data_IF_134735075960
#
_entry.id   IF_134735075960
#
_cell.length_a   1.000
_cell.length_b   1.000
_cell.length_c   1.000
_cell.angle_alpha   90.00
_cell.angle_beta   90.00
_cell.angle_gamma   90.00
#
_symmetry.space_group_name_H-M   'P 1'
#
loop_
_entity.id
_entity.type
_entity.pdbx_description
1 polymer ?
#
# COMPACT_ATOMS: atom_id res chain seq x y z
N UNK A 1 37.30 4.73 -46.13
CA UNK A 1 37.49 3.47 -45.05
C UNK A 1 36.55 3.98 -43.41
N UNK A 2 35.94 3.10 -43.19
CA UNK A 2 35.00 3.27 -42.32
C UNK A 2 35.12 3.81 -41.14
N UNK A 3 33.29 4.31 -41.39
CA UNK A 3 32.71 4.83 -39.80
C UNK A 3 32.60 4.03 -38.91
N UNK A 4 33.12 4.56 -37.38
CA UNK A 4 33.01 3.70 -36.09
C UNK A 4 31.82 4.66 -34.91
N UNK A 5 30.49 3.62 -35.38
CA UNK A 5 29.28 4.14 -34.45
C UNK A 5 29.45 4.48 -32.90
N UNK A 6 28.76 5.16 -32.10
CA UNK A 6 28.80 5.25 -31.09
C UNK A 6 28.03 4.31 -29.96
N UNK A 7 28.81 3.68 -29.15
CA UNK A 7 28.18 2.57 -28.17
C UNK A 7 27.05 3.00 -27.44
N UNK A 8 25.34 2.17 -27.83
CA UNK A 8 24.50 2.99 -27.25
C UNK A 8 24.36 1.63 -25.68
N UNK A 9 25.28 2.33 -24.53
CA UNK A 9 24.83 1.85 -23.44
C UNK A 9 23.09 1.80 -23.11
N UNK A 10 22.35 1.22 -23.39
CA UNK A 10 21.21 1.17 -22.40
C UNK A 10 20.93 0.96 -20.87
N UNK A 11 20.23 1.72 -20.16
CA UNK A 11 20.36 1.14 -18.66
C UNK A 11 19.85 0.28 -18.30
N UNK A 12 20.27 -0.81 -17.67
CA UNK A 12 19.80 -2.12 -17.17
C UNK A 12 18.41 -2.02 -16.53
N UNK A 13 16.85 -2.09 -17.33
CA UNK A 13 16.16 -2.43 -16.74
C UNK A 13 15.91 -4.15 -15.63
N UNK A 14 15.59 -3.41 -14.59
CA UNK A 14 15.77 -3.91 -13.49
C UNK A 14 14.99 -5.66 -13.73
N UNK A 15 15.95 -6.48 -13.21
CA UNK A 15 15.45 -8.40 -13.46
C UNK A 15 13.45 -8.37 -12.91
N UNK A 16 13.29 -7.38 -11.49
CA UNK A 16 12.21 -7.38 -10.76
C UNK A 16 10.72 -7.06 -11.97
N UNK A 17 10.91 -6.29 -12.46
CA UNK A 17 9.62 -5.37 -13.75
C UNK A 17 9.66 -7.41 -14.63
N UNK A 18 10.83 -7.59 -15.48
CA UNK A 18 10.71 -8.87 -15.89
C UNK A 18 9.64 -9.90 -15.48
N UNK A 19 9.70 -9.96 -14.34
CA UNK A 19 9.27 -11.34 -13.36
C UNK A 19 7.45 -10.70 -13.38
N UNK A 20 7.49 -9.58 -12.43
CA UNK A 20 6.16 -9.16 -12.84
C UNK A 20 5.28 -9.34 -14.16
N UNK A 21 5.75 -8.77 -15.02
CA UNK A 21 5.21 -8.99 -16.26
C UNK A 21 4.91 -10.25 -16.89
N UNK A 22 5.72 -11.36 -16.78
CA UNK A 22 5.73 -12.58 -17.04
C UNK A 22 4.20 -12.96 -15.88
N UNK A 23 4.73 -12.38 -15.03
CA UNK A 23 3.05 -13.40 -13.57
C UNK A 23 1.62 -12.61 -14.23
N UNK A 24 1.61 -11.61 -14.93
CA UNK A 24 0.62 -11.02 -15.08
C UNK A 24 0.57 -11.60 -16.80
N UNK A 25 1.28 -12.08 -17.63
CA UNK A 25 0.82 -12.55 -18.72
C UNK A 25 0.98 -14.28 -18.74
N UNK A 26 0.82 -15.05 -17.74
CA UNK A 26 0.53 -15.92 -17.19
C UNK A 26 -1.13 -16.46 -16.81
N UNK A 27 -1.41 -15.15 -16.43
CA UNK A 27 -2.94 -15.20 -15.86
C UNK A 27 -3.69 -14.72 -16.89
N UNK A 28 -3.21 -14.25 -17.93
CA UNK A 28 -4.27 -14.02 -19.58
C UNK A 28 -4.41 -15.40 -20.43
N UNK A 29 -3.62 -16.41 -20.25
CA UNK A 29 -3.69 -17.62 -20.92
C UNK A 29 -4.29 -18.98 -20.11
N UNK A 30 -4.61 -18.65 -18.98
CA UNK A 30 -5.98 -19.37 -18.40
C UNK A 30 -7.03 -19.09 -18.35
N UNK A 31 -7.77 -19.25 -19.87
CA UNK A 31 -9.11 -19.02 -20.55
C UNK A 31 -10.27 -19.15 -19.11
N UNK A 32 -10.92 -17.41 -19.26
CA UNK A 32 -12.02 -17.26 -18.46
C UNK A 32 -12.01 -16.13 -19.87
N UNK A 33 -12.79 -16.54 -20.67
CA UNK A 33 -13.72 -15.47 -21.43
C UNK A 33 -14.89 -14.76 -20.43
N UNK A 34 -14.82 -13.28 -20.66
CA UNK A 34 -16.00 -12.35 -20.16
C UNK A 34 -17.60 -12.76 -20.50
N UNK A 35 -18.43 -12.96 -19.93
CA UNK A 35 -19.64 -12.96 -20.05
C UNK A 35 -20.43 -11.53 -20.52
N UNK A 36 -20.86 -11.59 -21.86
CA UNK A 36 -21.33 -10.15 -22.32
C UNK A 36 -23.12 -10.43 -22.04
N UNK A 37 -23.21 -9.34 -21.77
CA UNK A 37 -25.34 -8.95 -22.15
C UNK A 37 -25.85 -9.89 -21.03
N UNK A 38 -26.90 -10.03 -20.33
CA UNK A 38 -27.78 -9.87 -20.05
C UNK A 38 -28.68 -9.37 -19.92
N UNK A 39 -30.07 -8.78 -21.08
CA UNK A 39 -30.85 -7.81 -20.89
C UNK A 39 -31.67 -7.93 -19.67
N UNK A 40 -32.42 -7.17 -19.21
CA UNK A 40 -33.48 -7.22 -17.60
C UNK A 40 -34.42 -6.84 -18.64
N UNK A 41 -35.69 -8.01 -18.51
CA UNK A 41 -36.96 -7.90 -18.65
C UNK A 41 -37.72 -8.07 -17.06
N UNK A 42 -38.43 -6.39 -17.12
CA UNK A 42 -39.11 -6.14 -16.05
C UNK A 42 -40.37 -6.73 -15.94
N UNK A 43 -41.01 -7.47 -14.85
CA UNK A 43 -42.19 -8.01 -15.51
C UNK A 43 -42.84 -6.66 -14.20
N UNK A 44 -44.33 -6.33 -14.74
CA UNK A 44 -45.06 -5.36 -14.53
C UNK A 44 -46.69 -6.09 -13.46
N UNK A 45 -46.25 -6.53 -12.61
CA UNK A 45 -47.50 -6.22 -11.49
C UNK A 45 -48.75 -5.57 -11.84
N UNK A 46 -49.91 -5.96 -12.45
CA UNK A 46 -50.96 -4.93 -12.36
C UNK A 46 -52.38 -5.94 -11.51
N UNK A 47 -52.35 -5.74 -10.26
CA UNK A 47 -53.91 -5.80 -9.87
C UNK A 47 -55.07 -4.44 -9.77
N UNK A 48 -56.59 -5.16 -10.34
CA UNK A 48 -57.37 -4.43 -9.88
C UNK A 48 -58.55 -5.23 -10.95
N UNK A 49 -59.96 -5.84 -10.86
CA UNK A 49 -60.73 -5.88 -9.34
C UNK A 49 -61.82 -6.44 -9.52
N UNK A 50 -62.31 -6.98 -9.09
CA UNK A 50 -63.66 -7.23 -8.25
C UNK A 50 -65.19 -7.73 -9.16
N UNK A 51 -65.73 -8.15 -9.19
CA UNK A 51 -67.39 -8.31 -8.58
C UNK A 51 -68.04 -9.92 -8.31
N UNK A 52 -68.52 -10.49 -7.38
CA UNK A 52 -69.75 -11.12 -7.02
C UNK A 52 -70.25 -12.24 -7.84
N UNK A 53 -70.57 -13.22 -6.85
CA UNK A 53 -72.06 -13.37 -6.94
C UNK A 53 -72.85 -14.86 -6.74
N UNK A 54 -73.10 -15.80 -6.12
CA UNK A 54 -74.28 -16.50 -5.94
C UNK A 54 -74.29 -18.05 -6.41
N UNK A 55 -74.65 -19.18 -5.80
CA UNK A 55 -74.83 -20.64 -5.59
C UNK A 55 -75.73 -20.83 -6.52
N UNK A 56 -75.99 -22.01 -7.86
CA UNK A 56 -76.63 -23.12 -7.01
C UNK A 56 -76.49 -23.96 -8.18
N UNK A 57 -76.88 -25.66 -7.31
CA UNK A 57 -77.13 -26.52 -7.97
C UNK A 57 -76.88 -27.14 -9.57
N UNK A 58 -76.41 -28.48 -9.54
CA UNK A 58 -76.56 -29.76 -10.37
C UNK A 58 -77.94 -29.00 -11.61
N UNK A 59 -77.42 -29.95 -12.55
CA UNK A 59 -77.65 -30.66 -13.74
C UNK A 59 -77.05 -31.24 -14.81
N UNK A 60 -76.49 -32.42 -14.66
CA UNK A 60 -75.36 -33.16 -15.82
C UNK A 60 -76.25 -33.10 -17.23
N UNK A 61 -76.15 -32.94 -18.22
CA UNK A 61 -76.42 -34.32 -19.36
C UNK A 61 -75.08 -34.54 -19.84
N UNK A 62 -75.16 -35.75 -19.41
CA UNK A 62 -74.14 -37.20 -20.31
C UNK A 62 -74.10 -37.42 -21.56
N UNK A 63 -73.16 -38.19 -21.83
CA UNK A 63 -72.84 -38.33 -23.38
C UNK A 63 -72.22 -37.30 -24.20
N UNK A 64 -70.87 -37.53 -25.25
CA UNK A 64 -69.93 -38.81 -25.40
C UNK A 64 -68.93 -39.12 -25.07
N UNK A 65 -68.24 -39.58 -23.79
CA UNK A 65 -66.90 -40.19 -23.89
C UNK A 65 -66.80 -41.63 -24.69
N UNK A 66 -65.68 -41.60 -25.68
CA UNK A 66 -64.70 -42.09 -26.38
C UNK A 66 -63.74 -42.00 -26.39
N UNK A 67 -63.36 -40.68 -27.13
CA UNK A 67 -62.33 -40.43 -28.02
C UNK A 67 -61.01 -39.27 -26.54
N UNK A 68 -61.34 -38.70 -25.36
CA UNK A 68 -60.97 -37.86 -24.74
C UNK A 68 -60.11 -39.02 -23.85
N UNK A 69 -60.14 -39.79 -23.28
CA UNK A 69 -59.82 -40.70 -22.36
C UNK A 69 -58.61 -41.37 -23.01
N UNK A 70 -58.42 -41.68 -24.26
CA UNK A 70 -57.47 -41.92 -24.86
C UNK A 70 -56.52 -41.16 -25.59
N UNK A 71 -56.54 -40.50 -25.31
CA UNK A 71 -56.00 -38.77 -25.54
C UNK A 71 -55.18 -38.63 -24.30
N UNK A 72 -56.06 -38.45 -23.37
CA UNK A 72 -55.23 -38.38 -22.20
C UNK A 72 -54.86 -39.54 -21.39
N UNK A 73 -54.26 -40.18 -21.69
CA UNK A 73 -53.83 -42.03 -21.59
C UNK A 73 -52.80 -41.55 -22.46
N UNK A 74 -52.57 -41.64 -23.32
CA UNK A 74 -51.65 -41.03 -24.11
C UNK A 74 -50.38 -39.45 -23.88
N UNK A 75 -51.74 -38.84 -23.59
CA UNK A 75 -50.44 -37.31 -22.44
C UNK A 75 -49.41 -37.64 -21.45
N UNK A 76 -50.43 -38.39 -20.40
CA UNK A 76 -49.89 -38.86 -19.44
C UNK A 76 -48.76 -40.01 -19.14
N UNK A 77 -48.93 -40.47 -20.47
CA UNK A 77 -47.82 -42.16 -20.97
C UNK A 77 -46.67 -41.48 -21.62
N UNK A 78 -47.06 -40.04 -21.86
CA UNK A 78 -45.79 -39.48 -22.45
C UNK A 78 -45.15 -38.10 -21.71
N UNK A 79 -45.90 -37.95 -20.88
CA UNK A 79 -45.29 -37.57 -19.36
C UNK A 79 -44.21 -38.13 -18.80
N UNK A 80 -44.99 -39.36 -18.33
CA UNK A 80 -43.75 -39.99 -17.68
C UNK A 80 -42.96 -40.84 -18.48
N UNK A 81 -42.47 -40.81 -19.96
CA UNK A 81 -41.55 -40.75 -20.44
C UNK A 81 -40.62 -40.13 -20.50
N UNK A 82 -41.33 -38.66 -20.61
CA UNK A 82 -40.45 -37.11 -20.77
C UNK A 82 -39.80 -36.95 -19.43
N UNK A 83 -40.24 -37.38 -17.87
CA UNK A 83 -40.07 -37.45 -16.35
C UNK A 83 -38.85 -38.21 -16.13
N UNK A 84 -38.76 -39.77 -16.75
CA UNK A 84 -37.91 -40.46 -17.21
C UNK A 84 -36.58 -40.44 -17.85
N UNK A 85 -37.13 -39.55 -19.01
CA UNK A 85 -35.52 -38.96 -19.71
C UNK A 85 -34.71 -38.06 -18.72
N UNK A 86 -35.53 -37.35 -18.02
CA UNK A 86 -35.04 -35.95 -17.07
C UNK A 86 -34.35 -36.65 -15.97
N UNK A 87 -34.64 -37.51 -15.73
CA UNK A 87 -34.07 -38.56 -14.68
C UNK A 87 -32.72 -39.08 -14.86
N UNK A 88 -33.15 -39.84 -16.55
CA UNK A 88 -31.87 -40.74 -17.08
C UNK A 88 -30.67 -39.50 -16.93
N UNK A 89 -30.96 -38.10 -17.61
CA UNK A 89 -29.88 -37.22 -18.07
C UNK A 89 -29.04 -36.56 -16.92
N UNK A 90 -29.94 -36.11 -16.03
CA UNK A 90 -29.77 -35.97 -14.23
C UNK A 90 -28.80 -37.12 -13.95
N UNK A 91 -29.01 -38.03 -13.91
CA UNK A 91 -27.96 -39.37 -13.22
C UNK A 91 -27.00 -39.28 -14.20
N UNK A 92 -26.73 -39.25 -15.84
CA UNK A 92 -25.46 -39.00 -16.13
C UNK A 92 -24.73 -37.57 -15.99
N UNK A 93 -25.56 -36.52 -15.36
CA UNK A 93 -25.02 -35.22 -15.06
C UNK A 93 -24.22 -35.50 -13.91
N UNK A 94 -24.59 -36.50 -13.34
CA UNK A 94 -24.59 -36.34 -12.07
C UNK A 94 -22.89 -37.68 -11.89
N UNK A 95 -23.05 -38.48 -12.75
CA UNK A 95 -21.92 -39.30 -13.22
C UNK A 95 -20.62 -38.74 -14.01
N UNK A 96 -20.83 -37.90 -14.49
CA UNK A 96 -20.05 -37.06 -14.64
C UNK A 96 -19.14 -36.21 -13.82
N UNK A 97 -20.16 -35.15 -13.02
CA UNK A 97 -19.43 -34.47 -12.07
C UNK A 97 -18.64 -35.64 -11.48
N UNK A 98 -19.52 -36.71 -10.48
CA UNK A 98 -18.50 -37.51 -10.54
C UNK A 98 -17.21 -37.85 -10.84
N UNK A 99 -16.92 -38.36 -12.36
CA UNK A 99 -15.80 -38.47 -12.70
C UNK A 99 -14.82 -37.23 -12.61
N UNK A 100 -15.44 -36.18 -12.87
CA UNK A 100 -14.37 -34.95 -13.19
C UNK A 100 -13.71 -34.34 -11.60
N UNK A 101 -14.55 -34.98 -10.24
CA UNK A 101 -14.12 -34.88 -9.20
C UNK A 101 -12.96 -36.19 -8.90
N UNK A 102 -13.21 -37.27 -9.18
CA UNK A 102 -12.35 -38.11 -9.05
C UNK A 102 -10.84 -38.33 -10.12
N UNK A 103 -11.33 -36.94 -10.79
CA UNK A 103 -9.78 -36.98 -11.68
C UNK A 103 -8.81 -35.91 -10.97
N UNK A 104 -9.01 -35.14 -9.38
CA UNK A 104 -8.47 -34.29 -9.00
C UNK A 104 -8.73 -34.46 -7.53
N UNK A 105 -8.06 -34.92 -6.61
CA UNK A 105 -6.93 -35.64 -6.68
C UNK A 105 -7.12 -36.79 -7.61
N UNK A 106 -6.28 -37.61 -8.56
CA UNK A 106 -6.45 -38.99 -9.19
C UNK A 106 -7.16 -39.96 -8.42
N UNK A 107 -8.08 -40.42 -8.54
CA UNK A 107 -9.01 -41.57 -7.94
C UNK A 107 -9.36 -42.63 -9.24
N UNK A 108 -8.49 -43.74 -9.89
CA UNK A 108 -8.68 -44.60 -10.71
C UNK A 108 -10.43 -45.64 -10.33
N UNK A 109 -10.56 -45.72 -9.17
CA UNK A 109 -12.32 -46.51 -8.50
C UNK A 109 -13.27 -45.70 -9.19
N UNK A 110 -12.81 -44.32 -8.26
CA UNK A 110 -13.85 -43.34 -8.68
C UNK A 110 -14.28 -42.87 -10.11
N UNK A 111 -13.37 -42.70 -10.82
CA UNK A 111 -13.30 -42.52 -12.49
C UNK A 111 -13.83 -44.05 -12.59
N UNK A 112 -13.46 -44.91 -12.50
CA UNK A 112 -14.06 -46.25 -13.37
C UNK A 112 -15.48 -46.69 -12.83
N UNK A 113 -16.04 -46.45 -11.52
CA UNK A 113 -17.14 -46.34 -11.00
C UNK A 113 -18.13 -45.41 -11.92
N UNK A 114 -17.92 -44.09 -11.61
CA UNK A 114 -18.27 -42.89 -12.50
C UNK A 114 -18.58 -43.02 -14.22
N UNK A 115 -17.95 -43.87 -14.82
CA UNK A 115 -17.49 -44.18 -16.21
C UNK A 115 -18.90 -44.74 -16.07
N UNK A 116 -18.61 -46.26 -15.82
CA UNK A 116 -19.84 -47.23 -15.50
C UNK A 116 -21.05 -46.98 -15.27
N UNK A 117 -21.76 -45.73 -14.86
CA UNK A 117 -22.76 -45.07 -14.58
C UNK A 117 -23.08 -44.20 -15.78
N UNK A 118 -22.48 -43.76 -16.08
CA UNK A 118 -22.34 -43.00 -17.56
C UNK A 118 -22.72 -44.15 -18.37
N UNK A 119 -22.34 -44.96 -18.67
CA UNK A 119 -22.75 -46.45 -19.42
C UNK A 119 -23.64 -46.79 -19.70
N UNK A 120 -24.00 -47.21 -18.16
CA UNK A 120 -25.55 -47.62 -17.81
C UNK A 120 -26.82 -46.62 -18.10
N UNK A 121 -26.43 -45.84 -17.85
CA UNK A 121 -27.57 -44.48 -17.47
C UNK A 121 -27.82 -44.42 -19.41
N UNK A 122 -26.20 -44.35 -20.34
CA UNK A 122 -26.57 -44.18 -21.75
C UNK A 122 -27.66 -45.14 -22.53
N UNK A 123 -27.16 -46.71 -21.81
CA UNK A 123 -27.97 -47.91 -22.40
C UNK A 123 -29.74 -47.28 -21.80
N UNK A 124 -29.59 -47.05 -20.56
CA UNK A 124 -31.62 -46.66 -20.21
C UNK A 124 -32.08 -45.77 -21.09
N UNK A 125 -31.39 -44.80 -21.52
CA UNK A 125 -31.56 -43.90 -22.51
C UNK A 125 -31.85 -44.31 -23.78
N UNK A 126 -31.15 -44.75 -24.33
CA UNK A 126 -31.62 -45.85 -25.81
C UNK A 126 -32.88 -46.70 -25.29
N UNK A 127 -33.03 -47.39 -24.47
CA UNK A 127 -34.04 -47.98 -23.78
C UNK A 127 -35.03 -47.21 -23.94
N UNK A 128 -35.20 -45.97 -23.51
CA UNK A 128 -36.41 -45.24 -23.62
C UNK A 128 -36.73 -44.73 -24.79
N UNK A 129 -35.63 -44.55 -25.61
CA UNK A 129 -35.89 -43.97 -27.19
C UNK A 129 -36.44 -44.85 -27.98
N UNK A 130 -36.10 -46.30 -27.81
CA UNK A 130 -36.89 -47.83 -28.27
C UNK A 130 -38.04 -47.84 -28.19
N UNK A 131 -38.59 -47.84 -26.67
CA UNK A 131 -39.80 -47.58 -26.05
C UNK A 131 -40.88 -46.32 -26.77
N UNK A 132 -40.09 -45.34 -27.07
CA UNK A 132 -41.17 -44.37 -27.87
C UNK A 132 -41.24 -44.39 -29.08
N UNK A 133 -40.24 -45.34 -29.93
CA UNK A 133 -40.33 -45.55 -31.58
C UNK A 133 -41.65 -46.57 -31.51
N UNK A 134 -41.14 -47.35 -30.36
CA UNK A 134 -42.50 -48.56 -30.36
C UNK A 134 -43.72 -47.96 -29.71
N UNK A 135 -43.96 -47.21 -29.24
CA UNK A 135 -45.51 -46.66 -28.80
C UNK A 135 -45.70 -47.98 -27.51
N UNK A 136 -44.35 -48.27 -26.75
CA UNK A 136 -44.62 -48.77 -25.36
C UNK A 136 -44.48 -48.32 -24.41
N UNK A 137 -45.64 -48.16 -23.61
CA UNK A 137 -45.80 -46.99 -22.43
C UNK A 137 -46.63 -48.16 -21.04
N UNK A 138 -45.67 -47.03 -20.48
CA UNK A 138 -45.78 -47.63 -18.58
C UNK A 138 -47.28 -48.26 -17.80
N UNK A 139 -47.57 -49.10 -17.43
CA UNK A 139 -49.29 -49.57 -17.41
C UNK A 139 -49.19 -48.56 -16.16
N UNK A 140 -48.22 -47.90 -15.35
CA UNK A 140 -49.09 -47.24 -14.30
C UNK A 140 -48.11 -45.99 -14.38
N UNK A 141 -48.75 -44.70 -14.79
CA UNK A 141 -48.05 -43.80 -15.00
C UNK A 141 -47.99 -42.68 -13.97
N UNK A 142 -48.73 -42.70 -12.81
CA UNK A 142 -48.29 -42.29 -11.47
C UNK A 142 -47.92 -42.00 -10.92
N UNK A 143 -47.17 -43.33 -10.50
CA UNK A 143 -46.26 -44.28 -9.65
C UNK A 143 -45.32 -44.00 -10.31
N UNK A 144 -45.08 -43.86 -11.81
CA UNK A 144 -43.33 -43.71 -12.44
C UNK A 144 -42.92 -42.48 -12.30
N UNK A 145 -44.28 -41.55 -12.56
CA UNK A 145 -44.11 -39.89 -12.76
C UNK A 145 -43.13 -39.76 -11.11
N UNK A 146 -43.89 -40.09 -9.66
CA UNK A 146 -42.91 -40.09 -8.83
C UNK A 146 -41.65 -40.17 -8.48
N UNK A 147 -41.42 -41.37 -8.96
CA UNK A 147 -39.55 -42.33 -9.44
C UNK A 147 -39.17 -41.78 -9.62
N UNK A 148 -39.52 -41.09 -11.20
CA UNK A 148 -38.43 -40.36 -12.22
C UNK A 148 -38.14 -39.14 -11.43
N UNK A 149 -39.33 -38.28 -10.78
CA UNK A 149 -39.19 -36.81 -9.86
C UNK A 149 -37.87 -37.52 -9.41
N UNK A 150 -38.04 -37.87 -8.05
CA UNK A 150 -37.48 -38.66 -7.11
C UNK A 150 -35.87 -39.05 -7.45
N UNK A 151 -35.82 -39.72 -8.75
CA UNK A 151 -34.49 -39.97 -9.27
C UNK A 151 -33.81 -38.77 -9.90
N UNK A 152 -34.54 -37.74 -10.01
CA UNK A 152 -33.67 -36.57 -10.84
C UNK A 152 -33.46 -35.61 -9.82
N UNK A 153 -34.31 -35.98 -8.35
CA UNK A 153 -33.76 -34.55 -7.30
C UNK A 153 -32.43 -35.33 -6.76
N UNK A 154 -32.64 -36.96 -6.48
CA UNK A 154 -31.67 -37.34 -5.72
C UNK A 154 -30.12 -37.56 -6.90
N UNK A 155 -30.14 -37.25 -8.26
CA UNK A 155 -29.00 -36.53 -8.92
C UNK A 155 -28.96 -35.28 -8.68
N UNK A 156 -29.25 -34.27 -8.55
CA UNK A 156 -29.35 -33.05 -8.58
C UNK A 156 -28.73 -32.74 -7.12
N UNK A 157 -29.17 -33.28 -6.11
CA UNK A 157 -28.80 -33.29 -4.71
C UNK A 157 -26.70 -34.14 -4.86
N UNK A 158 -26.85 -35.06 -5.40
CA UNK A 158 -25.24 -35.46 -5.45
C UNK A 158 -24.58 -34.66 -6.69
N UNK A 159 -24.81 -34.02 -7.67
CA UNK A 159 -24.02 -32.61 -8.08
C UNK A 159 -23.84 -31.70 -6.65
N UNK A 160 -24.83 -31.23 -6.14
CA UNK A 160 -24.82 -30.22 -5.20
C UNK A 160 -23.31 -30.93 -4.32
N UNK A 161 -23.46 -32.13 -3.84
CA UNK A 161 -22.81 -32.47 -3.09
C UNK A 161 -21.30 -32.45 -3.39
N UNK A 162 -21.29 -33.28 -4.28
CA UNK A 162 -19.67 -32.96 -5.37
C UNK A 162 -18.99 -31.72 -5.53
N UNK A 163 -19.64 -31.08 -5.91
CA UNK A 163 -19.91 -29.44 -5.97
C UNK A 163 -19.19 -28.77 -4.51
N UNK A 164 -19.86 -29.33 -3.47
CA UNK A 164 -19.92 -28.58 -2.51
C UNK A 164 -18.43 -29.21 -1.43
N UNK A 165 -17.67 -30.30 -1.73
CA UNK A 165 -16.67 -31.14 -1.84
C UNK A 165 -15.52 -30.11 -2.35
N UNK A 166 -15.78 -30.00 -3.65
CA UNK A 166 -14.54 -29.36 -4.58
C UNK A 166 -14.32 -27.93 -4.01
N UNK A 167 -15.66 -27.56 -3.85
CA UNK A 167 -15.39 -25.89 -3.28
C UNK A 167 -14.57 -26.05 -1.68
N UNK A 168 -15.28 -26.60 -0.84
CA UNK A 168 -14.23 -27.06 -0.02
C UNK A 168 -12.70 -27.30 0.03
N UNK A 169 -12.39 -28.18 -0.57
CA UNK A 169 -11.03 -28.62 -1.31
C UNK A 169 -10.26 -27.13 -1.20
N UNK A 170 -10.58 -26.60 -2.39
CA UNK A 170 -9.71 -25.15 -3.27
C UNK A 170 -9.99 -23.96 -1.84
N UNK A 171 -11.19 -24.02 -0.73
CA UNK A 171 -11.10 -23.05 0.12
C UNK A 171 -9.95 -23.43 1.23
N UNK A 172 -9.87 -24.83 1.47
CA UNK A 172 -8.64 -25.04 2.37
C UNK A 172 -7.29 -25.04 1.90
N UNK A 173 -6.54 -25.06 -0.19
CA UNK A 173 -5.85 -24.84 -0.28
C UNK A 173 -5.53 -23.76 -0.22
N UNK A 174 -6.80 -22.22 -0.41
CA UNK A 174 -6.25 -20.82 -0.25
C UNK A 174 -6.43 -20.90 1.07
N UNK A 175 -6.83 -21.24 2.24
CA UNK A 175 -6.50 -21.19 3.65
C UNK A 175 -4.86 -21.11 3.77
N UNK A 176 -4.29 -22.41 3.29
CA UNK A 176 -3.24 -22.77 3.31
C UNK A 176 -2.15 -21.87 3.01
N UNK A 177 -2.38 -21.12 1.51
CA UNK A 177 -1.56 -20.45 0.96
C UNK A 177 -1.51 -19.11 1.82
N UNK A 178 -2.93 -18.88 2.37
CA UNK A 178 -2.73 -17.55 3.47
C UNK A 178 -1.79 -17.78 4.25
N UNK A 179 -1.89 -19.02 5.01
CA UNK A 179 -1.13 -19.23 6.57
C UNK A 179 0.42 -18.94 6.26
N UNK A 180 0.95 -19.37 5.05
CA UNK A 180 2.32 -19.57 4.68
C UNK A 180 2.50 -17.85 4.06
N UNK A 181 2.31 -17.36 2.92
CA UNK A 181 2.15 -15.81 2.72
C UNK A 181 2.04 -15.39 4.09
N UNK A 182 1.02 -15.27 5.39
CA UNK A 182 1.45 -14.55 6.93
C UNK A 182 2.62 -15.09 6.75
N UNK A 183 2.64 -16.44 7.54
CA UNK A 183 4.31 -16.60 8.00
C UNK A 183 5.26 -16.19 7.04
N UNK A 184 5.61 -15.90 5.90
CA UNK A 184 6.28 -15.40 5.05
C UNK A 184 6.55 -13.85 5.67
N UNK A 185 5.66 -12.91 5.24
CA UNK A 185 5.72 -11.82 6.16
C UNK A 185 5.85 -11.71 7.12
N UNK A 186 5.57 -12.47 8.35
CA UNK A 186 5.96 -12.13 9.24
C UNK A 186 7.66 -12.11 9.45
N UNK A 187 7.85 -13.23 9.01
CA UNK A 187 9.36 -13.54 8.86
C UNK A 187 10.11 -12.51 8.19
N UNK A 188 10.27 -11.92 7.02
CA UNK A 188 10.42 -10.22 6.75
C UNK A 188 10.72 -9.14 7.38
N UNK A 189 9.20 -9.49 8.07
CA UNK A 189 9.19 -8.06 9.26
C UNK A 189 9.74 -8.53 10.65
N UNK A 190 10.38 -9.52 10.92
CA UNK A 190 11.54 -10.06 11.74
C UNK A 190 12.50 -9.42 11.42
N UNK A 191 12.87 -9.81 10.01
CA UNK A 191 13.98 -9.43 9.39
C UNK A 191 14.33 -7.80 9.55
N UNK A 192 13.10 -6.97 9.25
CA UNK A 192 13.22 -5.62 9.23
C UNK A 192 13.62 -5.02 10.36
N UNK A 193 12.79 -5.64 11.60
CA UNK A 193 13.12 -5.11 12.69
C UNK A 193 14.80 -5.66 13.31
N UNK A 194 15.10 -6.37 12.55
CA UNK A 194 16.46 -6.92 13.28
C UNK A 194 17.21 -5.77 12.42
N UNK A 195 17.22 -5.47 11.10
CA UNK A 195 17.99 -4.66 9.95
C UNK A 195 17.82 -2.95 10.90
N UNK A 196 16.61 -2.62 11.53
CA UNK A 196 16.27 -1.55 11.86
C UNK A 196 17.13 -1.40 13.16
N UNK A 197 16.92 -2.14 13.90
CA UNK A 197 17.61 -2.77 15.38
C UNK A 197 19.36 -2.60 15.55
N UNK A 198 19.73 -2.81 14.22
CA UNK A 198 21.21 -2.88 13.84
C UNK A 198 21.38 -1.50 13.27
N UNK A 199 20.27 -0.75 12.41
CA UNK A 199 20.70 0.61 12.19
C UNK A 199 20.80 1.61 13.29
N UNK A 200 19.51 1.18 14.53
CA UNK A 200 19.19 2.24 15.57
C UNK A 200 20.45 2.13 16.78
N UNK A 201 21.10 1.26 16.75
CA UNK A 201 22.33 0.36 17.54
C UNK A 201 23.61 1.00 16.34
N UNK A 202 23.71 1.42 15.42
CA UNK A 202 24.64 2.15 15.18
C UNK A 202 24.08 4.03 15.26
N UNK A 203 23.18 4.11 15.64
CA UNK A 203 22.77 5.83 16.28
C UNK A 203 23.99 5.83 17.11
N UNK A 204 24.59 5.40 18.06
CA UNK A 204 26.15 5.74 18.09
C UNK A 204 27.09 5.35 16.85
N UNK A 205 27.47 6.64 16.40
CA UNK A 205 28.25 7.14 15.24
C UNK A 205 29.23 6.41 15.32
N UNK A 206 29.30 5.09 14.77
CA UNK A 206 29.95 4.56 14.31
C UNK A 206 31.37 4.75 13.07
N UNK A 207 31.52 5.79 13.85
CA UNK A 207 32.86 6.27 12.63
C UNK A 207 33.93 5.93 14.21
N UNK A 208 35.01 5.24 12.91
CA UNK A 208 36.39 4.88 13.54
C UNK A 208 37.10 5.85 14.32
N UNK A 209 36.82 5.48 15.29
CA UNK A 209 37.43 6.60 16.47
C UNK A 209 38.79 7.32 16.30
N UNK A 210 39.38 6.97 15.10
CA UNK A 210 40.55 7.15 14.56
C UNK A 210 39.88 7.95 13.41
N UNK A 211 38.98 8.57 13.03
CA UNK A 211 38.94 9.73 11.52
C UNK A 211 40.28 10.66 12.23
N UNK A 212 41.36 10.71 11.14
CA UNK A 212 41.79 12.02 10.88
C UNK A 212 41.27 12.64 9.75
N UNK A 213 41.09 13.83 10.22
CA UNK A 213 40.59 15.14 9.13
C UNK A 213 41.52 14.66 7.75
N UNK A 214 42.51 14.10 7.45
CA UNK A 214 42.90 14.05 5.65
C UNK A 214 41.87 12.76 5.53
N UNK A 215 41.30 11.78 6.15
CA UNK A 215 40.17 10.68 5.43
C UNK A 215 38.66 11.26 5.71
N UNK A 216 38.43 12.31 5.92
CA UNK A 216 37.24 12.78 5.65
C UNK A 216 36.59 12.22 4.29
N UNK A 217 35.45 11.65 3.67
CA UNK A 217 35.10 11.53 2.30
C UNK A 217 33.60 11.65 2.50
N UNK A 218 32.87 11.38 1.33
CA UNK A 218 31.50 12.24 1.24
C UNK A 218 30.77 11.10 1.84
N UNK A 219 31.18 10.24 2.13
CA UNK A 219 30.08 8.83 2.89
C UNK A 219 30.18 9.07 4.15
N UNK A 220 31.25 10.03 4.63
CA UNK A 220 31.08 10.50 6.15
C UNK A 220 29.74 11.18 6.42
N UNK A 221 29.72 12.22 5.70
CA UNK A 221 29.04 13.42 5.75
C UNK A 221 27.81 13.12 5.55
N UNK A 222 27.31 12.11 4.32
CA UNK A 222 25.91 11.55 4.05
C UNK A 222 25.60 10.27 5.47
N UNK A 223 26.41 9.81 5.83
CA UNK A 223 26.16 8.92 7.17
C UNK A 223 25.50 10.55 8.19
N UNK A 224 26.17 11.23 8.24
CA UNK A 224 25.72 12.67 9.60
C UNK A 224 24.45 12.99 9.06
N UNK A 225 24.56 13.01 7.62
CA UNK A 225 23.30 13.98 7.55
C UNK A 225 22.01 12.64 7.24
N UNK A 226 21.81 11.59 7.25
CA UNK A 226 21.08 10.44 7.38
C UNK A 226 20.34 10.48 9.23
N UNK A 227 21.56 10.45 9.74
CA UNK A 227 21.67 10.60 11.33
C UNK A 227 20.62 12.36 11.64
N UNK A 228 21.30 13.44 10.62
CA UNK A 228 20.13 14.54 11.18
C UNK A 228 19.26 14.57 10.88
N UNK A 229 18.64 14.03 9.43
CA UNK A 229 17.49 14.10 9.19
C UNK A 229 16.62 13.05 9.81
N UNK A 230 16.64 12.05 10.41
CA UNK A 230 16.35 11.07 11.75
C UNK A 230 16.03 11.90 12.62
N UNK A 231 16.95 12.77 13.28
CA UNK A 231 16.56 13.62 14.49
C UNK A 231 15.20 14.38 14.16
N UNK A 232 15.46 14.78 13.10
CA UNK A 232 14.64 16.34 12.57
C UNK A 232 13.35 15.84 12.69
N UNK A 233 12.84 14.70 12.13
CA UNK A 233 12.05 13.79 11.60
C UNK A 233 11.59 13.46 13.16
N UNK A 234 12.24 12.49 14.14
CA UNK A 234 11.60 12.53 14.90
C UNK A 234 11.27 13.76 16.06
N UNK A 235 12.03 14.90 16.34
CA UNK A 235 11.37 16.44 16.87
C UNK A 235 10.21 16.55 15.90
N UNK A 236 10.10 16.57 14.56
CA UNK A 236 8.87 17.34 13.99
C UNK A 236 7.59 16.17 14.45
N UNK A 237 7.86 14.74 14.65
CA UNK A 237 6.89 13.97 15.19
C UNK A 237 6.44 14.41 16.47
N UNK A 238 7.55 14.78 17.26
CA UNK A 238 6.81 14.80 18.98
C UNK A 238 6.36 16.33 18.82
N UNK A 239 6.77 17.01 17.76
CA UNK A 239 5.98 18.81 17.64
C UNK A 239 4.32 18.67 17.24
N UNK A 240 4.46 17.86 15.86
CA UNK A 240 2.88 17.43 15.73
C UNK A 240 2.31 16.88 17.20
N UNK A 241 2.75 15.92 17.52
CA UNK A 241 2.01 15.26 18.59
C UNK A 241 1.31 16.06 19.72
N UNK A 242 2.22 17.25 19.97
CA UNK A 242 2.37 18.08 21.51
C UNK A 242 0.98 19.68 20.28
N UNK A 243 1.09 19.49 18.83
CA UNK A 243 0.14 20.48 18.75
C UNK A 243 -1.21 19.90 18.62
N UNK A 244 -1.53 18.36 18.63
CA UNK A 244 -2.45 17.81 18.66
C UNK A 244 -2.73 17.51 20.03
N UNK A 245 -2.03 18.00 20.70
CA UNK A 245 -2.63 17.50 22.33
C UNK A 245 -3.41 18.64 22.44
N UNK A 246 -2.21 19.97 22.39
CA UNK A 246 -2.58 21.64 22.36
C UNK A 246 -3.73 21.79 21.82
N UNK A 247 -4.82 20.81 20.86
CA UNK A 247 -5.63 21.28 19.88
C UNK A 247 -5.23 22.22 18.63
N UNK A 248 -4.45 22.12 18.44
CA UNK A 248 -4.01 22.69 17.31
C UNK A 248 -4.68 21.97 16.00
N UNK A 249 -5.57 23.04 14.90
CA UNK A 249 -5.84 22.60 13.30
C UNK A 249 -4.32 22.44 12.52
N UNK A 250 -4.25 21.20 12.28
CA UNK A 250 -2.74 20.93 11.80
C UNK A 250 -3.06 21.39 9.97
N UNK A 251 -4.56 21.17 9.68
CA UNK A 251 -4.06 21.77 8.31
C UNK A 251 -4.51 23.29 8.13
N UNK A 252 -4.27 24.20 9.05
CA UNK A 252 -4.34 25.43 8.98
C UNK A 252 -3.15 25.66 9.41
N UNK A 253 -2.28 24.90 10.20
CA UNK A 253 -0.31 24.97 10.25
C UNK A 253 0.21 24.93 9.18
N UNK A 254 -0.53 23.70 8.20
CA UNK A 254 0.97 23.09 7.36
C UNK A 254 0.72 24.36 6.04
N UNK A 255 -0.85 24.82 6.14
CA UNK A 255 -0.92 26.02 5.11
C UNK A 255 -0.15 27.60 5.26
N UNK A 256 -0.28 27.45 6.80
CA UNK A 256 0.59 28.84 7.09
C UNK A 256 2.15 28.45 7.07
N UNK A 257 2.80 27.28 6.88
CA UNK A 257 3.93 27.27 6.66
C UNK A 257 4.06 27.28 5.30
N UNK A 258 3.34 25.91 4.20
CA UNK A 258 3.59 26.63 2.87
C UNK A 258 2.27 26.52 2.76
N UNK A 259 2.07 27.97 1.98
CA UNK A 259 0.26 27.87 1.00
C UNK A 259 0.15 27.72 -0.41
N UNK A 260 -0.86 26.83 -0.70
CA UNK A 260 -1.08 26.68 -2.21
C UNK A 260 -0.39 25.59 -2.97
N UNK A 261 -0.41 24.69 -1.46
CA UNK A 261 0.07 23.05 -1.75
C UNK A 261 -1.25 22.15 -2.11
N UNK A 262 -1.21 21.51 -3.27
CA UNK A 262 -1.89 19.62 -3.05
C UNK A 262 -1.29 18.72 -2.89
N UNK A 263 -1.35 18.24 -2.01
CA UNK A 263 -0.92 17.30 -1.36
C UNK A 263 -1.33 16.14 -1.46
N UNK A 264 -0.74 14.66 -2.10
CA UNK A 264 -1.09 13.67 -2.63
C UNK A 264 -1.96 12.87 -1.40
N UNK A 265 -1.47 12.85 -0.25
CA UNK A 265 -2.45 12.38 0.78
C UNK A 265 -2.40 13.43 2.23
N UNK A 266 -3.02 13.27 2.71
CA UNK A 266 -3.86 13.94 3.70
C UNK A 266 -2.64 13.98 4.84
N UNK A 267 -1.65 12.99 5.13
CA UNK A 267 -0.36 12.41 5.66
C UNK A 267 0.39 13.15 5.41
N UNK A 268 0.97 13.55 4.31
CA UNK A 268 1.89 14.16 3.64
C UNK A 268 1.96 15.74 3.85
N UNK A 269 0.94 16.35 4.48
CA UNK A 269 1.45 17.30 5.46
C UNK A 269 2.22 17.36 6.46
N UNK A 270 2.83 16.29 6.90
CA UNK A 270 3.61 16.32 7.85
C UNK A 270 5.09 16.99 7.19
N UNK A 271 5.68 16.82 6.14
CA UNK A 271 6.65 17.28 5.17
C UNK A 271 6.64 18.55 5.46
N UNK A 272 5.44 19.00 5.71
CA UNK A 272 5.64 20.75 5.63
C UNK A 272 6.29 21.26 6.70
N UNK A 273 5.89 20.53 7.89
CA UNK A 273 6.21 20.41 9.39
C UNK A 273 7.72 20.39 8.97
N UNK A 274 8.24 18.79 8.40
CA UNK A 274 9.80 19.03 8.13
C UNK A 274 10.63 19.95 7.15
N UNK A 275 10.09 20.45 6.71
CA UNK A 275 10.70 21.59 5.82
C UNK A 275 10.57 22.85 6.38
N UNK A 276 9.48 23.29 7.44
CA UNK A 276 9.61 24.54 8.41
C UNK A 276 10.89 24.22 9.41
N UNK A 277 10.89 22.88 10.32
CA UNK A 277 12.14 22.57 11.46
C UNK A 277 13.22 22.53 10.18
N UNK A 278 13.61 21.93 8.92
CA UNK A 278 14.20 21.65 8.17
C UNK A 278 14.97 23.41 8.19
N UNK A 279 14.33 24.20 7.84
CA UNK A 279 14.28 25.21 7.39
C UNK A 279 14.88 26.28 8.22
N UNK A 280 14.27 26.22 9.37
CA UNK A 280 14.97 26.91 10.46
C UNK A 280 16.43 26.52 11.17
N UNK A 281 16.57 25.34 11.44
CA UNK A 281 17.70 24.70 11.66
C UNK A 281 19.11 24.65 11.23
N UNK A 282 18.40 24.58 9.82
CA UNK A 282 19.72 25.08 8.50
C UNK A 282 19.80 26.87 8.29
N UNK A 283 18.96 27.39 8.48
CA UNK A 283 19.54 28.76 8.33
C UNK A 283 20.23 29.11 8.86
N UNK A 284 21.22 29.87 8.42
CA UNK A 284 23.13 30.31 8.28
C UNK A 284 24.09 29.13 8.05
N UNK A 285 23.72 27.93 7.71
CA UNK A 285 24.35 26.80 7.40
C UNK A 285 25.88 27.41 6.75
N UNK A 286 25.62 28.23 6.09
CA UNK A 286 26.41 28.72 4.61
C UNK A 286 27.37 29.59 5.61
N UNK A 287 27.15 30.38 6.52
CA UNK A 287 28.41 30.67 7.39
C UNK A 287 29.03 30.80 8.92
N UNK A 288 30.00 31.04 8.90
CA UNK A 288 30.87 30.14 9.87
C UNK A 288 29.67 30.45 11.34
N UNK A 289 29.82 29.43 12.05
CA UNK A 289 29.54 29.40 13.53
C UNK A 289 27.65 29.92 13.31
N UNK A 290 26.82 29.47 12.22
CA UNK A 290 25.56 30.32 11.61
C UNK A 290 25.64 32.24 11.94
N UNK A 291 26.33 32.65 11.40
CA UNK A 291 26.43 33.94 11.79
C UNK A 291 26.60 34.61 13.34
N UNK A 292 26.56 33.98 14.67
CA UNK A 292 26.33 34.00 15.78
C UNK A 292 27.03 34.50 16.64
N UNK A 293 28.46 34.80 15.93
CA UNK A 293 29.67 35.26 16.51
C UNK A 293 30.80 36.15 15.75
N UNK A 294 31.03 37.50 16.23
CA UNK A 294 32.37 37.82 16.11
C UNK A 294 33.33 37.57 16.11
N UNK A 295 33.71 36.35 16.22
CA UNK A 295 35.07 36.11 16.53
C UNK A 295 36.05 36.34 15.43
N UNK A 296 37.01 36.60 16.03
CA UNK A 296 38.30 36.73 14.83
C UNK A 296 38.67 35.16 14.26
N UNK A 297 37.92 34.85 13.11
CA UNK A 297 37.97 33.66 12.30
C UNK A 297 39.65 33.28 12.34
N UNK A 298 40.30 32.31 12.58
CA UNK A 298 41.32 31.95 12.02
C UNK A 298 41.41 31.73 10.19
N UNK A 299 42.97 31.67 10.01
CA UNK A 299 43.22 31.56 8.44
C UNK A 299 42.73 30.29 8.23
N UNK A 300 41.82 30.18 6.73
CA UNK A 300 41.34 28.99 6.48
C UNK A 300 41.69 27.50 6.76
N UNK A 301 42.92 26.77 7.04
CA UNK A 301 43.42 25.88 7.47
C UNK A 301 43.08 25.91 9.02
N UNK A 302 43.44 26.85 9.72
CA UNK A 302 43.00 26.45 11.14
C UNK A 302 41.70 26.76 11.59
N UNK A 303 40.80 27.06 10.94
CA UNK A 303 39.30 27.23 10.33
C UNK A 303 39.02 25.29 10.59
N UNK A 304 39.52 24.87 9.13
CA UNK A 304 39.03 23.66 8.85
C UNK A 304 39.61 22.62 10.60
N UNK A 305 40.63 22.84 11.01
CA UNK A 305 41.05 21.84 12.10
C UNK A 305 40.46 22.40 13.08
N UNK A 306 39.75 23.58 13.67
CA UNK A 306 38.72 24.21 14.52
C UNK A 306 37.58 23.22 14.49
N UNK A 307 36.79 23.31 13.51
CA UNK A 307 35.44 22.52 13.18
C UNK A 307 35.79 21.37 13.47
N UNK A 308 36.50 20.58 13.09
CA UNK A 308 36.86 19.27 13.04
C UNK A 308 37.30 18.54 14.58
N UNK A 309 38.11 19.25 15.35
CA UNK A 309 38.08 19.50 16.80
C UNK A 309 36.74 19.13 17.26
N UNK A 310 35.93 20.52 16.78
CA UNK A 310 34.93 20.79 17.20
C UNK A 310 33.76 19.17 17.44
N UNK A 311 33.84 19.06 16.14
CA UNK A 311 33.33 18.09 15.75
C UNK A 311 33.45 16.28 16.63
N UNK A 312 34.80 16.31 16.66
CA UNK A 312 35.65 15.06 17.74
C UNK A 312 34.99 15.03 19.15
N UNK A 313 34.60 16.76 20.00
CA UNK A 313 34.40 17.03 20.85
C UNK A 313 33.27 16.54 21.65
N UNK A 314 32.08 16.78 20.51
CA UNK A 314 30.81 16.86 20.99
C UNK A 314 29.98 15.08 19.99
N UNK A 315 30.60 14.50 19.35
CA UNK A 315 30.31 13.24 18.40
C UNK A 315 29.90 12.28 19.59
N UNK A 316 30.54 11.90 20.35
CA UNK A 316 30.33 11.08 21.65
C UNK A 316 29.93 11.38 22.85
N UNK A 317 29.83 12.53 23.29
CA UNK A 317 29.24 13.31 24.37
C UNK A 317 27.39 13.20 24.43
N UNK A 318 26.69 13.04 25.51
CA UNK A 318 25.41 13.55 25.77
C UNK A 318 25.14 14.82 25.34
N UNK A 319 23.90 15.27 24.28
CA UNK A 319 23.93 16.73 24.44
C UNK A 319 23.43 17.93 25.50
N UNK A 320 22.32 16.91 26.37
CA UNK A 320 22.29 17.48 27.33
C UNK A 320 23.40 18.08 28.40
N UNK A 321 23.96 16.68 29.14
CA UNK A 321 25.19 16.87 29.89
C UNK A 321 26.36 17.86 29.34
N UNK A 322 26.65 17.87 27.62
CA UNK A 322 27.83 18.86 27.22
C UNK A 322 26.93 20.20 27.54
N UNK A 323 26.01 20.62 27.06
CA UNK A 323 25.66 22.00 27.46
C UNK A 323 25.81 22.28 29.20
N UNK A 324 25.22 21.53 29.98
CA UNK A 324 25.14 22.12 31.52
C UNK A 324 27.15 21.93 31.56
N UNK A 325 27.34 21.51 31.42
CA UNK A 325 28.92 21.19 31.58
C UNK A 325 29.13 22.53 30.98
N UNK A 326 28.90 22.89 29.90
CA UNK A 326 29.52 24.27 28.99
C UNK A 326 28.53 24.92 28.50
N UNK A 327 27.75 25.60 29.07
CA UNK A 327 27.01 26.66 28.85
C UNK A 327 27.02 27.73 27.99
N UNK A 328 28.32 28.36 27.79
CA UNK A 328 28.88 29.66 27.46
C UNK A 328 29.44 28.68 25.70
N UNK A 329 29.66 27.46 25.79
CA UNK A 329 30.08 27.03 24.66
C UNK A 329 28.98 27.76 23.13
N UNK A 330 30.10 27.68 21.73
CA UNK A 330 29.11 28.08 20.87
C UNK A 330 28.28 27.10 20.59
N UNK A 331 28.15 25.34 20.90
CA UNK A 331 27.25 24.97 20.46
C UNK A 331 26.10 25.69 21.35
N UNK A 332 25.79 25.44 23.00
CA UNK A 332 25.47 25.74 24.01
C UNK A 332 24.17 27.62 22.82
N UNK A 333 25.06 28.35 22.38
CA UNK A 333 24.77 29.59 21.71
C UNK A 333 24.05 29.60 20.87
N UNK A 334 24.38 28.61 19.88
CA UNK A 334 23.36 27.49 18.71
C UNK A 334 22.03 27.17 18.77
N UNK A 335 22.17 26.14 20.17
CA UNK A 335 21.14 25.80 20.51
C UNK A 335 19.93 26.69 21.05
N UNK A 336 20.46 28.04 21.71
CA UNK A 336 20.00 28.95 22.38
C UNK A 336 19.11 29.92 20.97
N UNK A 337 19.39 30.24 20.27
CA UNK A 337 19.31 30.77 18.63
C UNK A 337 18.43 30.22 18.03
N UNK A 338 18.46 28.92 17.95
CA UNK A 338 17.78 27.86 17.20
C UNK A 338 16.33 27.58 17.83
N UNK A 339 16.43 27.69 19.17
CA UNK A 339 15.22 27.07 20.30
C UNK A 339 14.34 28.65 20.06
N UNK A 340 14.38 29.83 20.32
CA UNK A 340 13.96 30.47 20.17
C UNK A 340 13.51 31.37 18.62
N UNK A 341 14.72 30.79 17.72
CA UNK A 341 14.05 31.13 16.39
C UNK A 341 12.86 30.06 15.96
N UNK A 342 13.17 28.32 16.29
CA UNK A 342 12.65 27.54 16.00
C UNK A 342 10.88 27.04 16.87
N UNK A 343 10.96 27.59 17.84
CA UNK A 343 9.60 27.85 18.70
C UNK A 343 9.34 29.12 18.69
N UNK A 344 8.26 29.55 18.51
CA UNK A 344 7.34 30.58 18.30
C UNK A 344 6.54 30.31 19.47
N UNK A 345 6.61 32.08 20.44
CA UNK A 345 5.84 32.23 21.84
C UNK A 345 4.72 31.57 21.94
N UNK A 346 3.95 31.61 20.64
CA UNK A 346 2.32 31.17 20.84
C UNK A 346 2.47 29.65 20.54
N UNK A 347 3.36 28.96 20.11
CA UNK A 347 3.62 27.23 20.06
C UNK A 347 3.84 26.88 21.56
N UNK A 348 4.90 27.35 22.55
CA UNK A 348 5.22 27.02 23.71
C UNK A 348 4.33 27.02 24.62
N UNK A 349 3.65 29.09 24.46
CA UNK A 349 2.12 29.14 25.30
C UNK A 349 1.39 27.72 25.31
N UNK A 350 0.89 27.61 23.63
CA UNK A 350 0.12 25.98 23.98
C UNK A 350 0.53 24.85 24.41
N UNK A 351 1.80 24.79 24.09
CA UNK A 351 2.21 23.27 24.28
C UNK A 351 2.81 23.26 26.28
N UNK A 352 3.16 24.54 27.00
CA UNK A 352 3.36 24.04 28.22
C UNK A 352 2.71 25.31 29.29
N UNK A 353 1.46 25.86 28.71
CA UNK A 353 0.84 27.03 29.08
C UNK A 353 1.61 27.87 30.05
N UNK A 354 2.42 28.35 29.37
CA UNK A 354 3.35 29.58 30.08
C UNK A 354 4.78 29.45 28.88
N UNK A 355 5.70 30.73 29.38
CA UNK A 355 6.81 31.21 28.44
C UNK A 355 7.87 30.84 29.22
N UNK A 356 7.72 29.54 30.68
CA UNK A 356 8.93 29.65 31.32
C UNK A 356 9.78 28.66 30.48
N UNK A 357 9.90 28.56 29.48
CA UNK A 357 11.26 27.58 29.21
C UNK A 357 12.13 28.74 28.10
N UNK A 358 11.38 29.64 27.26
CA UNK A 358 11.76 30.55 26.78
C UNK A 358 12.64 31.81 27.53
N UNK A 359 11.58 31.95 28.73
CA UNK A 359 12.52 32.87 29.51
C UNK A 359 14.12 32.31 30.03
N UNK A 360 13.72 30.87 30.51
CA UNK A 360 15.28 29.88 31.03
C UNK A 360 16.34 29.99 30.06
N UNK A 361 16.01 29.63 28.66
CA UNK A 361 16.32 29.82 27.85
C UNK A 361 17.14 31.39 27.32
N UNK A 362 16.79 32.59 27.38
CA UNK A 362 16.93 33.69 27.40
C UNK A 362 17.79 34.09 28.23
N UNK A 363 17.83 33.45 29.65
CA UNK A 363 18.98 33.29 30.69
C UNK A 363 19.86 32.86 30.33
N UNK A 364 19.80 31.77 29.88
CA UNK A 364 21.32 31.09 28.97
C UNK A 364 21.33 29.76 30.14
N UNK A 365 20.01 29.55 30.73
CA UNK A 365 20.01 28.25 31.19
C UNK A 365 19.36 27.05 29.97
N UNK A 366 18.93 26.19 30.50
CA UNK A 366 18.44 25.07 29.47
C UNK A 366 17.09 23.86 30.26
N UNK A 367 15.90 24.14 29.75
CA UNK A 367 14.71 23.14 30.53
C UNK A 367 15.30 22.00 30.53
N UNK A 368 15.03 21.05 31.59
CA UNK A 368 15.51 19.66 31.61
C UNK A 368 13.69 19.04 31.70
N UNK A 369 13.86 19.02 30.35
CA UNK A 369 12.22 18.43 29.91
C UNK A 369 12.59 17.64 28.47
N UNK A 370 11.63 16.31 28.53
CA UNK A 370 11.68 15.78 27.10
C UNK A 370 11.47 16.27 25.82
N UNK A 371 10.71 17.35 25.71
CA UNK A 371 10.34 18.18 24.52
C UNK A 371 12.04 18.72 24.19
N UNK A 372 12.53 19.43 25.33
CA UNK A 372 13.65 20.37 25.05
C UNK A 372 14.77 18.89 25.01
N UNK A 373 15.01 18.30 25.49
CA UNK A 373 16.04 16.90 25.45
C UNK A 373 16.04 16.61 24.02
N UNK A 374 14.60 16.39 23.32
CA UNK A 374 14.73 16.04 22.02
C UNK A 374 15.25 17.08 20.94
N UNK A 375 14.68 18.37 21.43
CA UNK A 375 15.48 19.47 20.17
C UNK A 375 16.58 19.43 20.64
N UNK A 376 17.27 19.59 21.71
CA UNK A 376 18.73 19.62 21.86
C UNK A 376 19.38 18.20 21.11
N UNK A 377 18.93 17.05 20.91
CA UNK A 377 19.56 16.41 20.11
C UNK A 377 19.38 16.80 18.90
N UNK A 378 18.40 16.85 18.37
CA UNK A 378 18.72 17.57 17.17
C UNK A 378 19.31 18.82 16.52
N UNK A 379 19.64 19.50 17.42
CA UNK A 379 20.16 20.74 17.36
C UNK A 379 21.50 20.15 17.40
N UNK A 380 21.79 19.59 18.24
CA UNK A 380 23.17 18.71 18.06
C UNK A 380 23.82 17.68 16.98
N UNK A 381 22.89 17.26 16.30
CA UNK A 381 23.19 16.49 15.07
C UNK A 381 23.39 17.59 13.97
N UNK A 382 22.70 18.74 13.77
CA UNK A 382 22.87 19.95 12.92
C UNK A 382 24.28 20.58 13.06
N UNK A 383 24.55 20.69 14.37
CA UNK A 383 25.73 21.52 14.63
C UNK A 383 26.92 20.48 14.31
N UNK A 384 26.95 18.69 14.47
CA UNK A 384 28.32 17.98 13.96
C UNK A 384 27.98 18.10 12.31
N UNK A 385 26.99 18.22 12.02
CA UNK A 385 26.75 18.66 10.48
C UNK A 385 27.64 19.65 9.73
N UNK A 386 27.77 20.46 10.61
CA UNK A 386 28.06 21.62 10.09
C UNK A 386 29.40 21.79 10.64
N UNK A 387 29.52 21.21 11.52
CA UNK A 387 31.33 20.94 12.05
C UNK A 387 31.97 20.41 10.78
N UNK A 388 30.92 19.29 10.36
CA UNK A 388 31.25 18.55 9.59
C UNK A 388 32.18 19.06 7.64
N UNK A 389 30.89 19.98 7.52
CA UNK A 389 30.89 20.55 6.32
C UNK A 389 31.76 21.71 6.13
N UNK A 390 32.48 22.48 7.66
CA UNK A 390 33.35 23.62 7.16
C UNK A 390 34.93 22.83 7.41
N UNK A 391 34.68 21.14 8.04
CA UNK A 391 35.97 20.72 8.04
C UNK A 391 36.63 20.18 6.60
N UNK A 392 36.15 19.62 5.83
CA UNK A 392 36.19 19.79 4.32
C UNK A 392 37.18 20.43 3.36
N UNK A 393 38.24 20.04 2.35
CA UNK A 393 38.61 21.18 1.40
C UNK A 393 38.45 19.98 0.32
N UNK A 394 37.15 21.00 -0.50
CA UNK A 394 36.63 22.30 -0.53
C UNK A 394 35.33 22.08 0.28
N UNK A 395 35.12 22.97 1.56
CA UNK A 395 34.19 23.12 2.31
C UNK A 395 32.80 22.60 1.69
N UNK A 396 31.68 21.80 2.41
CA UNK A 396 30.53 21.68 1.82
C UNK A 396 29.33 22.47 1.81
N UNK A 397 28.98 22.91 0.85
CA UNK A 397 27.89 23.88 0.70
C UNK A 397 26.52 23.13 0.71
N UNK A 398 26.02 24.05 0.93
CA UNK A 398 24.27 23.94 1.03
C UNK A 398 23.64 24.35 -0.08
N UNK A 399 22.44 23.77 -0.49
CA UNK A 399 21.32 23.81 -1.66
C UNK A 399 20.04 23.74 -1.17
N UNK A 400 19.09 24.89 -1.65
CA UNK A 400 17.92 24.86 -1.65
C UNK A 400 16.95 24.84 -3.01
N UNK A 401 16.12 24.21 -3.04
CA UNK A 401 15.11 24.39 -4.90
C UNK A 401 14.27 24.92 -4.73
N UNK A 402 14.36 26.33 -5.41
CA UNK A 402 12.80 27.30 -5.50
C UNK A 402 11.88 26.34 -5.83
N UNK A 403 10.69 26.91 -5.25
CA UNK A 403 9.09 26.34 -5.68
C UNK A 403 8.77 26.86 -6.99
N UNK A 404 8.35 25.59 -8.06
CA UNK A 404 7.70 25.23 -9.27
C UNK A 404 8.93 24.88 -10.02
N UNK A 405 10.13 24.66 -9.65
CA UNK A 405 11.16 24.37 -10.10
C UNK A 405 10.48 22.84 -10.90
N UNK A 406 11.26 22.34 -12.07
CA UNK A 406 11.02 21.14 -12.81
C UNK A 406 12.12 20.43 -11.55
N UNK A 407 11.40 19.06 -11.39
CA UNK A 407 11.85 17.96 -10.72
C UNK A 407 13.27 17.43 -11.78
N UNK A 408 14.23 17.17 -10.62
CA UNK A 408 15.25 16.67 -11.39
C UNK A 408 16.22 15.58 -10.66
N UNK A 409 16.30 14.68 -10.91
CA UNK A 409 16.74 13.30 -10.29
C UNK A 409 18.19 13.55 -9.74
N UNK A 410 19.14 14.14 -10.66
CA UNK A 410 20.20 14.50 -10.45
C UNK A 410 20.43 15.18 -9.07
N UNK A 411 19.70 15.94 -8.93
CA UNK A 411 19.82 17.09 -7.60
C UNK A 411 19.03 17.00 -6.40
N UNK A 412 17.78 16.41 -7.05
CA UNK A 412 16.40 15.74 -6.23
C UNK A 412 16.23 14.28 -5.91
N UNK A 413 15.85 14.56 -4.44
CA UNK A 413 14.70 13.30 -4.13
C UNK A 413 13.38 13.36 -3.75
N UNK A 414 12.38 12.62 -4.69
CA UNK A 414 11.14 12.84 -3.87
C UNK A 414 10.64 11.97 -2.53
N UNK A 415 9.91 12.88 -1.90
CA UNK A 415 9.73 12.53 -0.53
C UNK A 415 8.44 10.96 -0.53
N UNK A 416 7.75 11.42 -1.68
CA UNK A 416 6.58 10.55 -1.71
C UNK A 416 6.92 9.91 -3.11
N UNK A 417 7.70 9.13 -3.22
CA UNK A 417 7.85 8.41 -4.54
C UNK A 417 6.51 7.60 -4.88
N UNK A 418 6.32 6.71 -3.46
CA UNK A 418 5.39 5.53 -3.38
C UNK A 418 3.90 6.33 -4.35
N UNK A 419 3.59 7.50 -3.73
CA UNK A 419 2.21 8.05 -4.32
C UNK A 419 2.50 8.35 -6.14
N UNK A 420 3.27 8.63 -6.45
CA UNK A 420 3.86 8.93 -8.24
C UNK A 420 3.60 8.14 -8.80
N UNK A 421 3.74 6.81 -8.18
CA UNK A 421 3.75 5.29 -8.99
C UNK A 421 2.56 4.60 -9.29
N UNK A 422 1.43 5.35 -8.52
CA UNK A 422 -0.12 5.00 -8.34
C UNK A 422 -0.62 5.22 -9.89
N UNK A 423 -1.58 4.53 -10.43
CA UNK A 423 -2.04 4.11 -11.53
C UNK A 423 -3.04 6.06 -12.27
N UNK A 424 -2.96 6.97 -11.57
CA UNK A 424 -3.49 8.26 -11.63
C UNK A 424 -2.57 9.13 -11.36
N UNK A 425 -1.44 8.80 -12.00
CA UNK A 425 0.04 9.99 -12.39
C UNK A 425 -0.25 10.98 -13.33
N UNK A 426 -0.10 12.03 -13.27
CA UNK A 426 -0.32 12.69 -14.91
C UNK A 426 0.38 12.82 -15.49
N UNK A 427 0.47 12.60 -16.94
CA UNK A 427 1.17 12.67 -17.91
C UNK A 427 2.35 13.68 -17.91
N UNK A 428 2.53 14.95 -17.32
CA UNK A 428 3.15 15.66 -17.02
C UNK A 428 4.04 15.71 -15.60
N UNK A 429 5.33 15.82 -15.61
CA UNK A 429 5.69 16.03 -14.16
C UNK A 429 5.72 16.38 -13.59
N UNK A 430 5.16 16.56 -12.03
CA UNK A 430 4.72 17.37 -11.21
C UNK A 430 5.38 18.12 -10.82
N UNK A 431 5.28 19.97 -10.75
CA UNK A 431 6.64 20.43 -10.48
C UNK A 431 6.59 20.46 -8.88
N UNK A 432 8.24 21.01 -8.37
CA UNK A 432 8.78 21.45 -7.18
C UNK A 432 7.72 21.91 -6.38
N UNK A 433 7.30 21.70 -5.09
CA UNK A 433 5.84 22.34 -3.84
C UNK A 433 6.93 22.79 -3.64
N UNK A 434 7.81 22.12 -2.69
CA UNK A 434 9.32 22.85 -1.54
C UNK A 434 9.93 22.14 -1.15
N UNK A 435 11.19 22.74 -1.14
CA UNK A 435 12.52 21.45 -0.14
C UNK A 435 12.06 21.56 1.50
N UNK A 436 12.37 19.83 1.57
CA UNK A 436 11.97 19.44 2.30
C UNK A 436 13.48 19.43 3.42
N UNK A 437 14.05 18.71 2.67
CA UNK A 437 15.48 18.74 3.44
C UNK A 437 16.57 19.52 2.15
N UNK A 438 17.65 20.06 2.40
CA UNK A 438 18.31 21.19 2.11
C UNK A 438 19.27 19.75 1.33
N UNK A 439 19.94 20.29 -0.03
CA UNK A 439 20.52 19.50 -0.62
C UNK A 439 22.33 19.77 -0.10
N UNK A 440 23.31 19.27 -0.49
CA UNK A 440 24.38 19.44 -0.14
C UNK A 440 25.69 19.02 -1.22
N UNK A 441 26.45 20.15 -1.23
CA UNK A 441 27.69 19.75 -2.94
C UNK A 441 29.04 19.53 -1.97
N UNK A 442 29.71 18.65 -1.85
CA UNK A 442 31.04 18.15 -1.24
C UNK A 442 32.57 18.51 -2.87
N UNK A 443 32.87 19.25 -2.83
CA UNK A 443 33.70 19.02 -4.59
C UNK A 443 32.72 18.50 -5.37
N UNK A 444 32.80 17.71 -5.82
CA UNK A 444 32.52 17.06 -7.11
C UNK A 444 30.96 16.01 -6.76
N UNK A 445 30.83 16.07 -5.81
CA UNK A 445 29.65 15.08 -4.81
C UNK A 445 28.98 16.23 -4.91
N UNK A 446 27.52 15.37 -5.09
CA UNK A 446 25.94 16.16 -5.26
C UNK A 446 25.62 15.49 -4.24
N UNK A 447 24.91 15.51 -3.10
CA UNK A 447 23.92 14.99 -1.91
C UNK A 447 22.51 15.61 -2.58
N UNK A 448 21.21 15.07 -2.87
CA UNK A 448 20.12 15.56 -3.43
C UNK A 448 20.00 15.92 -2.22
N UNK A 449 19.09 17.59 -2.57
CA UNK A 449 17.86 17.76 -2.06
C UNK A 449 16.59 16.85 -1.71
N UNK A 450 15.95 16.99 -0.70
CA UNK A 450 14.65 15.85 -0.53
C UNK A 450 13.14 16.87 -0.84
N UNK A 451 12.59 16.72 -1.97
CA UNK A 451 11.50 17.30 -2.28
C UNK A 451 10.10 17.16 -2.45
N UNK A 452 9.02 17.56 -1.89
CA UNK A 452 7.44 17.18 -2.29
C UNK A 452 7.90 17.48 -3.35
N UNK A 453 6.57 17.00 -4.44
CA UNK A 453 6.11 17.56 -5.67
C UNK A 453 4.41 17.75 -5.55
N UNK A 454 4.11 18.63 -6.11
CA UNK A 454 2.64 18.91 -5.71
C UNK A 454 1.87 18.50 -6.83
N UNK A 455 0.66 18.13 -6.78
CA UNK A 455 -0.44 17.89 -7.88
C UNK A 455 -0.77 18.91 -8.54
N UNK A 456 -0.78 18.80 -10.21
CA UNK A 456 -0.86 20.15 -10.20
C UNK A 456 -2.31 20.72 -10.39
N UNK A 457 -2.76 21.82 -9.86
CA UNK A 457 -4.06 22.05 -10.05
C UNK A 457 -4.65 22.75 -11.46
N UNK A 458 -5.12 21.70 -12.20
CA UNK A 458 -6.16 22.22 -12.90
C UNK A 458 -6.42 23.27 -12.75
N UNK A 459 -6.51 24.20 -12.78
CA UNK A 459 -7.16 25.86 -13.22
C UNK A 459 -8.77 25.41 -13.95
N UNK A 460 -9.26 24.71 -13.61
CA UNK A 460 -10.87 25.12 -14.30
C UNK A 460 -11.06 26.41 -14.44
N UNK A 461 -10.87 27.15 -15.25
CA UNK A 461 -11.59 28.73 -15.39
C UNK A 461 -12.99 28.39 -15.03
N UNK A 462 -13.35 29.17 -14.64
CA UNK A 462 -15.31 29.41 -14.33
C UNK A 462 -14.99 31.13 -14.67
#
# INVERSE_FOLDING_TARGET
>A
MDSVKPSAVTPRKSKFARTVAKVLHLRAASGIAPVDGVQKVVAQEKFKDDKHRHKSAASRPQSFDINDNDEHEKSLALEVLVAKLFASLSSVKAAYAQLQYAQSPYDADGIQGADHLVVSELKNLSDLKQCYIKKQFDPSPDTSLVLADIQEQKSLSKIYEIMGKKLESELRLKESEIMYLREKMEESNRQNRLLEKRLNQSGHLSMPGNLRQSGLSPSHFITVLRHTDKSIRSFVKLMIDEMKSAGWDLDAAAKSIVSDVAYWRADDKCFAFESFVSREMFDGFHLPNFSLQEESLPDKKNRQQLFFRRFTELKSAKATEYIARKPKSTFAKFCRAKYLQLIHPQMEMSFSGNLSQRSLVNSGEFPDNSFFATFVEMARRVWLLHCLAFSFDPEASIFQVARGCRFSEVYMECVAEDALLSENAPEADPPVAFTVVPGFRIGKTVIQCQVYLSQLHTKVNR
#
